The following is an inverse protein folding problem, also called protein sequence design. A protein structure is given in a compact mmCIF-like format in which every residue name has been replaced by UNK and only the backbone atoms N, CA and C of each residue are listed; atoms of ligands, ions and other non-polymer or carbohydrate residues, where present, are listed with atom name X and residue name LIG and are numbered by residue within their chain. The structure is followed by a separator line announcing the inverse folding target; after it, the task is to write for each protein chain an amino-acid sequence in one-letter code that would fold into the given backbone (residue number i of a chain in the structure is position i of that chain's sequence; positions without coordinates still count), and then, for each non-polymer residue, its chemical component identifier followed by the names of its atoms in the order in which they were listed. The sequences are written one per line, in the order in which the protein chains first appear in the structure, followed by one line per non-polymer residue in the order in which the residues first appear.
data_IF_933689004217
#
_entry.id   IF_933689004217
#
_cell.length_a   1.000
_cell.length_b   1.000
_cell.length_c   1.000
_cell.angle_alpha   90.00
_cell.angle_beta   90.00
_cell.angle_gamma   90.00
#
_symmetry.space_group_name_H-M   'P 1'
#
loop_
_entity.id
_entity.type
_entity.pdbx_description
1 polymer ?
#
# COMPACT_ATOMS: atom_id res chain seq x y z
N UNK A 1 -43.25 -9.86 -21.73
CA UNK A 1 -42.05 -9.07 -20.18
C UNK A 1 -42.27 -7.99 -20.18
N UNK A 2 -42.60 -7.37 -18.99
CA UNK A 2 -42.46 -5.80 -18.49
C UNK A 2 -41.56 -4.31 -18.81
N UNK A 3 -41.69 -3.76 -19.56
CA UNK A 3 -40.96 -2.88 -19.86
C UNK A 3 -40.25 -2.47 -18.25
N UNK A 4 -40.49 -2.36 -17.15
CA UNK A 4 -39.94 -2.87 -15.91
C UNK A 4 -38.84 -3.80 -15.54
N UNK A 5 -39.07 -5.10 -15.90
CA UNK A 5 -38.09 -6.34 -16.06
C UNK A 5 -36.73 -6.18 -16.97
N UNK A 6 -37.13 -5.82 -17.67
CA UNK A 6 -36.35 -5.26 -18.73
C UNK A 6 -35.00 -4.47 -18.33
N UNK A 7 -35.76 -3.43 -17.86
CA UNK A 7 -34.53 -2.51 -17.53
C UNK A 7 -34.01 -2.95 -16.23
N UNK A 8 -34.65 -3.31 -15.04
CA UNK A 8 -33.52 -3.94 -14.25
C UNK A 8 -32.90 -5.12 -14.59
N UNK A 9 -32.85 -5.77 -15.77
CA UNK A 9 -32.00 -6.97 -16.14
C UNK A 9 -30.89 -6.35 -16.72
N UNK A 10 -31.24 -5.03 -17.38
CA UNK A 10 -30.10 -4.36 -18.55
C UNK A 10 -29.10 -3.35 -17.06
N UNK A 11 -29.86 -2.89 -16.08
CA UNK A 11 -28.58 -2.50 -15.31
C UNK A 11 -28.10 -3.24 -14.89
N UNK A 12 -28.40 -4.27 -13.96
CA UNK A 12 -27.55 -5.46 -13.24
C UNK A 12 -26.50 -6.51 -14.39
N UNK A 13 -26.82 -6.30 -15.74
CA UNK A 13 -25.75 -6.93 -16.93
C UNK A 13 -24.70 -5.93 -16.44
N UNK A 14 -25.20 -4.53 -16.58
CA UNK A 14 -24.28 -3.18 -17.14
C UNK A 14 -23.06 -3.22 -15.77
N UNK A 15 -23.67 -3.56 -14.09
CA UNK A 15 -23.44 -3.95 -13.09
C UNK A 15 -22.10 -4.75 -12.57
N UNK A 16 -22.79 -6.12 -13.70
CA UNK A 16 -22.00 -7.50 -13.24
C UNK A 16 -20.66 -7.39 -14.86
N UNK A 17 -20.64 -6.41 -15.38
CA UNK A 17 -19.44 -5.98 -16.55
C UNK A 17 -18.46 -5.45 -15.35
N UNK A 18 -18.64 -4.48 -14.59
CA UNK A 18 -17.61 -4.05 -14.16
C UNK A 18 -16.68 -4.40 -12.84
N UNK A 19 -17.08 -6.03 -12.75
CA UNK A 19 -16.69 -6.79 -11.89
C UNK A 19 -15.60 -7.28 -12.37
N UNK A 20 -15.19 -7.88 -13.74
CA UNK A 20 -14.91 -8.56 -14.50
C UNK A 20 -13.19 -8.04 -14.53
N UNK A 21 -12.25 -7.17 -13.84
CA UNK A 21 -11.19 -7.22 -13.76
C UNK A 21 -10.08 -7.68 -13.00
N UNK A 22 -10.04 -9.04 -12.46
CA UNK A 22 -9.27 -9.46 -11.87
C UNK A 22 -8.27 -9.56 -12.94
N UNK A 23 -7.36 -9.33 -12.72
CA UNK A 23 -5.68 -9.43 -13.90
C UNK A 23 -4.82 -10.62 -12.85
N UNK A 24 -4.76 -11.63 -13.56
CA UNK A 24 -3.88 -12.32 -13.13
C UNK A 24 -2.76 -12.29 -13.13
N UNK A 25 -1.54 -12.46 -11.67
CA UNK A 25 -0.35 -12.15 -11.86
C UNK A 25 0.33 -12.95 -13.29
N UNK A 26 1.58 -13.05 -13.46
CA UNK A 26 1.75 -13.44 -14.63
C UNK A 26 2.57 -15.19 -14.05
N UNK A 27 2.59 -15.83 -14.52
CA UNK A 27 3.38 -17.20 -14.02
C UNK A 27 4.46 -17.46 -14.01
N UNK A 28 5.57 -16.28 -15.03
CA UNK A 28 6.94 -16.05 -14.97
C UNK A 28 7.62 -15.10 -15.87
N UNK A 29 8.34 -14.94 -15.16
CA UNK A 29 9.06 -13.70 -15.88
C UNK A 29 10.18 -14.03 -16.85
N UNK A 30 10.17 -13.09 -18.30
CA UNK A 30 11.41 -13.49 -18.95
C UNK A 30 12.71 -13.44 -18.72
N UNK A 31 13.08 -14.66 -19.01
CA UNK A 31 14.27 -14.67 -18.44
C UNK A 31 15.71 -13.71 -19.04
N UNK A 32 15.35 -13.38 -19.97
CA UNK A 32 16.29 -12.33 -20.78
C UNK A 32 16.26 -10.68 -20.40
N UNK A 33 15.27 -10.71 -19.39
CA UNK A 33 14.64 -9.16 -18.75
C UNK A 33 16.32 -8.48 -18.06
N UNK A 34 16.58 -6.89 -18.63
CA UNK A 34 17.69 -6.65 -18.07
C UNK A 34 17.39 -6.29 -16.89
N UNK A 35 17.95 -5.65 -15.78
CA UNK A 35 17.58 -4.77 -14.38
C UNK A 35 16.59 -4.06 -14.60
N UNK A 36 16.75 -2.91 -15.47
CA UNK A 36 15.96 -1.65 -16.05
C UNK A 36 14.67 -2.45 -16.42
N UNK A 37 14.19 -3.36 -17.47
CA UNK A 37 13.21 -4.01 -17.58
C UNK A 37 12.77 -4.70 -16.61
N UNK A 38 13.15 -5.00 -15.33
CA UNK A 38 12.28 -5.32 -14.28
C UNK A 38 11.41 -3.63 -13.60
N UNK A 39 12.51 -2.91 -13.11
CA UNK A 39 11.99 -1.64 -12.94
C UNK A 39 10.77 -0.91 -13.72
N UNK A 40 10.96 -1.07 -14.67
CA UNK A 40 9.85 -0.39 -15.94
C UNK A 40 8.66 -1.52 -15.65
N UNK A 41 8.43 -2.59 -16.28
CA UNK A 41 7.37 -3.79 -15.70
C UNK A 41 6.56 -3.45 -14.29
N UNK A 42 7.64 -3.41 -13.42
CA UNK A 42 7.39 -3.44 -11.94
C UNK A 42 6.31 -1.73 -11.77
N UNK A 43 6.90 -1.00 -12.36
CA UNK A 43 6.60 0.26 -12.56
C UNK A 43 5.02 0.60 -13.20
N UNK A 44 5.28 -0.12 -14.14
CA UNK A 44 4.04 -0.39 -15.52
C UNK A 44 3.09 -0.87 -14.57
N UNK A 45 2.65 -1.91 -13.76
CA UNK A 45 2.18 -2.61 -12.84
C UNK A 45 1.84 -2.07 -12.05
N UNK A 46 2.34 -1.23 -11.01
CA UNK A 46 2.30 -0.03 -9.95
C UNK A 46 1.00 0.73 -10.40
N UNK A 47 1.45 1.20 -11.89
CA UNK A 47 0.61 2.41 -12.33
C UNK A 47 -0.94 1.82 -12.83
N UNK A 48 -0.98 0.29 -12.89
CA UNK A 48 -2.35 -0.27 -13.17
C UNK A 48 -2.57 -1.17 -11.91
N UNK A 49 -2.47 -0.72 -10.68
CA UNK A 49 -2.82 -1.15 -9.93
C UNK A 49 -2.52 -2.64 -9.35
N UNK A 50 -1.64 -3.36 -10.01
CA UNK A 50 -1.45 -4.89 -10.39
C UNK A 50 -0.55 -5.23 -9.67
N UNK A 51 -1.15 -4.86 -7.57
CA UNK A 51 0.37 -4.51 -6.79
C UNK A 51 1.11 -5.97 -6.71
N UNK A 52 -0.06 -7.26 -6.53
CA UNK A 52 1.08 -8.23 -6.85
C UNK A 52 1.52 -8.67 -7.37
N UNK A 53 1.29 -8.39 -8.76
CA UNK A 53 2.08 -8.43 -10.15
C UNK A 53 3.63 -7.57 -9.88
N UNK A 54 3.19 -6.40 -8.95
CA UNK A 54 4.70 -5.35 -8.85
C UNK A 54 5.44 -6.30 -7.96
N UNK A 55 5.17 -6.27 -7.19
CA UNK A 55 5.34 -7.66 -5.77
C UNK A 55 6.43 -8.57 -6.47
N UNK A 56 5.57 -9.51 -7.38
CA UNK A 56 6.34 -10.42 -7.85
C UNK A 56 8.15 -10.12 -8.85
N UNK A 57 7.63 -9.35 -9.68
CA UNK A 57 8.31 -8.52 -10.39
C UNK A 57 10.23 -8.15 -9.32
N UNK A 58 9.66 -7.24 -7.88
CA UNK A 58 11.01 -7.04 -7.90
C UNK A 58 11.34 -8.27 -6.77
N UNK A 59 10.54 -9.14 -6.09
CA UNK A 59 11.20 -10.18 -5.49
C UNK A 59 12.05 -11.58 -6.34
N UNK A 60 11.36 -11.59 -7.45
CA UNK A 60 12.50 -12.20 -8.99
C UNK A 60 13.29 -11.24 -9.05
N UNK A 61 13.63 -9.97 -9.22
CA UNK A 61 14.61 -8.93 -9.36
C UNK A 61 15.81 -8.98 -8.12
N UNK A 62 15.16 -8.99 -6.76
CA UNK A 62 15.97 -9.26 -5.47
C UNK A 62 17.06 -10.50 -5.32
N UNK A 63 16.13 -11.97 -6.35
CA UNK A 63 16.46 -13.02 -6.05
C UNK A 63 17.77 -12.79 -7.00
N UNK A 64 17.52 -12.78 -8.68
CA UNK A 64 18.29 -12.66 -9.61
C UNK A 64 19.68 -11.47 -9.79
N UNK A 65 19.26 -10.36 -9.18
CA UNK A 65 20.42 -9.77 -8.77
C UNK A 65 20.76 -8.89 -7.95
N UNK A 66 20.79 -9.46 -6.71
CA UNK A 66 21.34 -9.07 -5.32
C UNK A 66 22.42 -9.03 -5.52
N UNK A 67 23.43 -9.03 -6.05
CA UNK A 67 25.10 -8.37 -6.14
C UNK A 67 24.59 -6.61 -6.73
N UNK A 68 24.07 -6.09 -6.95
CA UNK A 68 23.51 -4.75 -7.50
C UNK A 68 23.02 -3.98 -6.20
N UNK A 69 23.71 -3.85 -5.05
CA UNK A 69 23.41 -3.26 -4.28
C UNK A 69 22.58 -1.94 -3.86
N UNK A 70 22.93 -1.29 -5.08
CA UNK A 70 21.92 0.12 -5.44
C UNK A 70 20.58 0.24 -5.79
N UNK A 71 20.56 -1.17 -6.54
CA UNK A 71 18.80 -1.06 -7.16
C UNK A 71 18.38 -2.18 -6.42
N UNK A 72 18.83 -3.24 -5.00
CA UNK A 72 18.48 -3.85 -4.21
C UNK A 72 17.97 -3.14 -3.19
N UNK A 73 18.36 -2.05 -2.59
CA UNK A 73 17.83 -1.37 -1.73
C UNK A 73 16.94 -0.36 -2.59
N UNK A 74 16.91 0.05 -3.59
CA UNK A 74 15.61 0.80 -4.34
C UNK A 74 14.51 -0.86 -4.70
N UNK A 75 14.72 -2.02 -4.74
CA UNK A 75 13.17 -2.57 -4.91
C UNK A 75 13.18 -2.52 -3.42
N UNK A 76 13.89 -3.19 -2.41
CA UNK A 76 13.64 -3.46 -1.03
C UNK A 76 12.32 -2.37 -0.84
N UNK A 77 12.33 -0.94 -0.95
CA UNK A 77 11.89 0.11 -0.82
C UNK A 77 10.57 0.47 -1.15
N UNK A 78 10.21 -0.23 -2.31
CA UNK A 78 8.79 -0.55 -2.91
C UNK A 78 8.85 -1.65 -3.06
N UNK A 79 9.46 -2.52 -2.28
CA UNK A 79 8.64 -3.50 -2.06
C UNK A 79 7.66 -3.29 -0.86
N UNK A 80 8.41 -2.62 -0.15
CA UNK A 80 7.54 -1.99 1.17
C UNK A 80 6.97 -0.78 0.95
N UNK A 81 6.88 -0.11 0.00
CA UNK A 81 5.92 0.74 -0.58
C UNK A 81 4.51 0.78 -0.90
N UNK A 82 4.66 -0.75 -1.88
CA UNK A 82 3.43 -1.82 -2.20
C UNK A 82 2.51 -2.47 -1.17
N UNK A 83 3.44 -2.58 -0.11
CA UNK A 83 3.11 -3.29 1.05
C UNK A 83 1.86 -2.48 1.77
N UNK A 84 2.69 -1.07 1.88
CA UNK A 84 1.72 0.06 2.28
C UNK A 84 1.12 0.52 1.58
N UNK A 85 1.12 0.39 0.33
CA UNK A 85 -0.19 0.70 -0.73
C UNK A 85 -1.26 -0.24 -0.56
N UNK A 86 -1.24 -1.15 -0.03
CA UNK A 86 -2.42 -2.50 0.00
C UNK A 86 -2.83 -2.57 1.32
N UNK A 87 -1.98 -1.66 2.23
CA UNK A 87 -2.32 -1.61 3.79
C UNK A 87 -2.23 -2.54 4.41
N UNK A 88 -1.28 -3.53 3.93
CA UNK A 88 -0.35 -4.45 5.17
C UNK A 88 0.55 -3.34 6.02
N UNK A 89 0.11 -2.70 6.57
CA UNK A 89 1.29 -1.82 7.53
C UNK A 89 2.05 -2.22 8.50
N UNK A 90 2.07 -3.24 8.99
CA UNK A 90 2.61 -4.54 9.55
C UNK A 90 4.05 -4.89 8.98
N UNK A 91 3.75 -5.02 8.02
CA UNK A 91 4.76 -5.72 6.81
C UNK A 91 5.34 -4.76 6.20
N UNK A 92 4.79 -3.61 5.65
CA UNK A 92 5.44 -2.39 5.32
C UNK A 92 6.81 -1.48 6.46
N UNK A 93 5.77 -1.57 7.50
CA UNK A 93 6.82 -1.04 8.84
C UNK A 93 8.06 -1.97 8.62
N UNK A 94 7.89 -3.16 8.75
CA UNK A 94 8.92 -4.12 9.05
C UNK A 94 10.17 -3.99 8.02
N UNK A 95 9.66 -3.98 6.97
CA UNK A 95 10.56 -3.90 5.53
C UNK A 95 11.40 -2.55 5.42
N UNK A 96 10.22 -1.38 6.19
CA UNK A 96 10.93 0.04 6.05
C UNK A 96 12.27 0.21 7.12
N UNK A 97 11.92 -0.32 8.31
CA UNK A 97 12.70 -0.88 9.63
C UNK A 97 14.10 -1.11 9.08
N UNK A 98 13.68 -2.66 8.62
CA UNK A 98 15.06 -3.34 7.40
C UNK A 98 15.95 -2.88 6.86
N UNK A 99 15.52 -1.63 6.01
CA UNK A 99 16.02 -0.58 5.04
C UNK A 99 16.84 0.37 5.99
N UNK A 100 16.07 0.70 6.76
CA UNK A 100 16.89 1.57 7.54
C UNK A 100 18.09 0.98 8.71
N UNK A 101 17.79 -0.32 9.22
CA UNK A 101 18.89 -1.22 9.30
C UNK A 101 20.31 -1.25 8.72
N UNK A 102 19.76 -1.47 7.58
CA UNK A 102 21.02 -1.49 6.52
C UNK A 102 21.49 0.13 6.24
N UNK A 103 20.63 1.14 6.04
CA UNK A 103 21.59 2.04 5.98
C UNK A 103 22.92 2.38 7.54
N UNK A 104 21.89 2.18 8.75
CA UNK A 104 23.05 2.26 9.75
C UNK A 104 24.00 0.88 9.86
N UNK A 105 24.10 0.07 9.55
CA UNK A 105 24.71 -1.06 9.99
C UNK A 105 25.69 -1.53 9.02
N UNK A 106 24.89 -1.69 7.63
CA UNK A 106 25.92 -2.41 6.59
C UNK A 106 27.12 -1.25 6.36
N UNK A 107 28.25 -2.18 5.81
CA UNK A 107 29.22 -1.79 5.66
C UNK A 107 29.21 -1.07 3.72
N UNK A 108 28.48 -1.88 3.56
CA UNK A 108 28.04 -1.23 1.91
C UNK A 108 27.04 0.56 1.93
N UNK A 109 26.82 0.63 3.15
CA UNK A 109 25.80 1.90 3.54
C UNK A 109 26.11 3.24 2.70
N UNK A 110 27.53 3.52 1.94
CA UNK A 110 27.65 4.34 1.21
C UNK A 110 27.44 4.21 -0.37
N UNK A 111 27.04 3.03 -0.81
CA UNK A 111 26.45 2.30 -2.17
C UNK A 111 25.23 2.70 -2.44
N UNK A 112 24.46 3.08 -1.23
CA UNK A 112 22.45 3.34 -1.00
C UNK A 112 22.71 4.89 -1.19
N UNK A 113 21.22 4.64 -2.22
CA UNK A 113 21.16 5.80 -2.59
C UNK A 113 19.99 6.70 -1.26
N UNK A 114 20.61 7.87 -0.77
CA UNK A 114 19.58 8.26 0.59
C UNK A 114 18.69 8.69 0.36
N UNK A 115 18.29 9.20 -0.56
CA UNK A 115 16.68 9.08 -0.78
C UNK A 115 16.26 8.31 0.32
N UNK A 116 16.32 6.72 -0.35
CA UNK A 116 15.29 5.77 0.29
C UNK A 116 15.29 5.41 2.04
N UNK A 117 16.10 6.19 2.84
CA UNK A 117 16.62 6.12 4.36
C UNK A 117 15.32 7.49 4.79
N UNK A 118 15.15 8.23 3.63
CA UNK A 118 14.24 9.45 3.93
C UNK A 118 12.66 9.09 3.84
N UNK A 119 12.47 8.41 2.52
CA UNK A 119 10.84 7.64 2.32
C UNK A 119 10.61 6.65 3.42
N UNK A 120 11.43 5.57 3.82
CA UNK A 120 11.17 4.77 4.90
C UNK A 120 10.44 5.57 6.21
N UNK A 121 11.35 6.30 6.66
CA UNK A 121 11.08 7.14 7.39
C UNK A 121 9.52 7.99 7.50
N UNK A 122 9.37 8.70 6.44
CA UNK A 122 8.09 9.12 5.97
C UNK A 122 6.97 7.63 6.07
N UNK A 123 7.30 6.89 5.49
CA UNK A 123 6.49 5.99 5.26
C UNK A 123 6.07 4.99 6.97
N UNK A 124 6.87 5.29 7.61
CA UNK A 124 6.72 4.98 8.98
C UNK A 124 6.04 5.53 10.23
N UNK A 125 6.26 7.15 9.65
CA UNK A 125 5.33 8.17 10.36
C UNK A 125 3.95 8.40 9.97
N UNK A 126 3.84 8.10 8.80
CA UNK A 126 2.33 8.11 7.82
C UNK A 126 1.59 6.56 8.28
N UNK A 127 2.16 5.47 8.81
CA UNK A 127 1.28 4.74 9.62
C UNK A 127 0.95 5.04 11.20
N UNK A 128 2.22 5.77 11.59
CA UNK A 128 1.77 5.64 12.99
C UNK A 128 0.32 6.80 12.70
N UNK A 129 0.50 7.91 11.89
CA UNK A 129 -0.74 8.75 11.74
C UNK A 129 -1.63 8.08 11.81
N UNK A 130 -1.77 6.81 10.94
CA UNK A 130 -3.26 6.10 10.63
C UNK A 130 -3.35 5.73 12.08
N UNK A 131 -2.83 4.93 12.19
CA UNK A 131 -2.72 4.48 13.48
C UNK A 131 -3.58 5.01 14.59
N UNK A 132 -3.36 6.50 14.82
CA UNK A 132 -3.57 7.31 15.79
C UNK A 132 -5.02 7.82 15.57
N UNK A 133 -5.00 8.46 14.15
CA UNK A 133 -6.30 8.86 13.41
C UNK A 133 -7.95 7.72 13.59
N UNK A 134 -7.23 6.00 13.20
CA UNK A 134 -8.17 5.19 14.14
C UNK A 134 -8.44 5.05 15.27
N UNK A 135 -7.46 5.17 15.82
CA UNK A 135 -7.73 4.72 17.35
C UNK A 135 -8.38 6.45 17.80
N UNK A 136 -8.16 7.24 17.82
CA UNK A 136 -8.71 8.44 17.79
C UNK A 136 -10.87 8.27 17.19
N UNK A 137 -10.64 8.34 16.30
CA UNK A 137 -12.19 7.58 15.79
C UNK A 137 -13.16 6.75 16.05
N UNK A 138 -11.88 5.63 16.80
CA UNK A 138 -12.94 4.42 17.77
C UNK A 138 -12.91 4.76 19.14
N UNK A 139 -12.05 6.09 19.44
CA UNK A 139 -12.70 6.57 21.32
C UNK A 139 -13.89 7.36 20.70
N UNK A 140 -14.00 8.13 19.68
CA UNK A 140 -15.10 9.17 19.79
C UNK A 140 -16.30 8.29 19.51
N UNK A 141 -16.08 7.43 18.84
CA UNK A 141 -17.51 6.52 18.55
C UNK A 141 -17.89 5.93 19.82
N UNK A 142 -16.82 5.64 20.68
CA UNK A 142 -17.35 4.72 22.03
C UNK A 142 -17.96 5.98 23.02
N UNK A 143 -16.82 6.90 22.87
CA UNK A 143 -17.75 7.93 24.17
C UNK A 143 -19.51 8.56 23.52
N UNK A 144 -19.39 8.82 21.88
CA UNK A 144 -20.92 8.53 21.71
C UNK A 144 -21.67 7.94 21.77
N UNK A 145 -21.29 6.12 21.63
CA UNK A 145 -22.68 5.36 22.40
C UNK A 145 -22.55 5.25 23.83
N UNK A 146 -21.95 5.77 24.71
CA UNK A 146 -21.70 6.19 26.33
C UNK A 146 -22.69 7.17 26.20
N UNK A 147 -22.20 8.59 25.83
CA UNK A 147 -23.49 9.46 25.94
C UNK A 147 -24.94 8.94 25.57
N UNK A 148 -25.33 8.77 24.30
CA UNK A 148 -26.44 8.53 24.20
C UNK A 148 -27.51 7.03 24.70
N UNK A 149 -26.16 6.46 26.01
CA UNK A 149 -26.40 5.11 27.10
C UNK A 149 -26.79 6.10 27.78
N UNK A 150 -25.92 6.94 28.67
CA UNK A 150 -26.54 7.89 29.32
C UNK A 150 -27.91 9.33 29.39
N UNK A 151 -28.25 9.36 28.28
CA UNK A 151 -29.27 10.47 28.00
C UNK A 151 -28.52 12.17 27.53
N UNK A 152 -27.14 11.85 27.65
CA UNK A 152 -25.74 12.92 27.54
C UNK A 152 -25.86 13.43 25.79
N UNK A 153 -25.81 14.53 25.66
CA UNK A 153 -25.41 15.34 24.42
C UNK A 153 -23.78 15.48 24.54
N UNK A 154 -23.06 14.51 23.49
CA UNK A 154 -21.94 15.56 23.44
C UNK A 154 -21.80 16.91 22.25
N UNK A 155 -20.99 17.70 23.56
CA UNK A 155 -20.22 18.91 23.02
C UNK A 155 -19.16 18.79 22.04
N UNK A 156 -19.78 18.75 20.67
CA UNK A 156 -18.44 18.88 19.42
C UNK A 156 -17.59 20.20 19.83
N UNK A 157 -16.22 19.71 19.63
CA UNK A 157 -15.13 21.02 20.05
C UNK A 157 -15.51 22.02 19.06
N UNK A 158 -16.37 22.46 18.30
CA UNK A 158 -16.74 23.11 17.13
C UNK A 158 -17.61 23.97 17.76
N UNK A 159 -18.58 23.89 18.92
CA UNK A 159 -19.90 24.62 19.21
C UNK A 159 -19.56 25.71 20.05
N UNK A 160 -18.07 26.08 20.60
CA UNK A 160 -17.39 26.82 21.17
C UNK A 160 -17.21 27.95 20.46
N UNK A 161 -17.74 28.51 19.65
CA UNK A 161 -17.49 29.98 19.67
C UNK A 161 -18.78 30.55 18.35
N UNK A 162 -19.76 30.95 19.22
CA UNK A 162 -20.52 32.38 18.26
C UNK A 162 -21.10 33.41 19.16
#
# INVERSE_FOLDING_TARGET
MSRRLTKVITKAALFALLLSSCASVPDRVNPQWTKEMFFKNAQEAMDEYRYDTALYYYEVFLVRFHEDLTRTITAEYERAFINYKMENYKEAAAQYNEILRKYNESPYAMLYPPRFEQLCEIGLKNIEKKDFIGNSLLWRVKEKQWAEQNDESLNDIGDTES
#
